data_IF_963813011298
#
_entry.id   IF_963813011298
#
_cell.length_a   1.000
_cell.length_b   1.000
_cell.length_c   1.000
_cell.angle_alpha   90.00
_cell.angle_beta   90.00
_cell.angle_gamma   90.00
#
_symmetry.space_group_name_H-M   'P 1'
#
loop_
_entity.id
_entity.type
_entity.pdbx_description
1 polymer ?
#
# COMPACT_ATOMS: atom_id res chain seq x y z
N UNK A 1 2.44 -29.72 -7.75
CA UNK A 1 2.89 -28.44 -8.45
C UNK A 1 3.58 -27.42 -6.55
N UNK A 2 4.41 -26.58 -7.13
CA UNK A 2 5.32 -26.19 -5.67
C UNK A 2 5.66 -24.29 -6.35
N UNK A 3 4.97 -23.37 -5.69
CA UNK A 3 5.18 -21.96 -6.21
C UNK A 3 6.22 -21.57 -5.07
N UNK A 4 6.99 -20.73 -5.53
CA UNK A 4 8.06 -19.91 -4.60
C UNK A 4 7.45 -18.52 -4.35
N UNK A 5 7.31 -18.28 -3.31
CA UNK A 5 7.24 -16.17 -3.19
C UNK A 5 7.65 -15.90 -2.61
N UNK A 6 8.09 -14.58 -2.89
CA UNK A 6 9.18 -13.60 -1.79
C UNK A 6 8.47 -12.35 -2.01
N UNK A 7 7.88 -12.09 -0.66
CA UNK A 7 7.51 -10.86 -0.41
C UNK A 7 8.82 -10.38 0.20
N UNK A 8 9.36 -8.76 0.12
CA UNK A 8 10.28 -7.98 0.84
C UNK A 8 9.83 -7.04 1.85
N UNK A 9 8.40 -7.32 1.98
CA UNK A 9 7.87 -5.88 2.79
C UNK A 9 6.85 -6.28 2.96
N UNK A 10 6.18 -5.61 4.09
CA UNK A 10 4.31 -6.12 5.21
C UNK A 10 3.32 -6.08 4.27
N UNK A 11 3.64 -5.07 2.86
CA UNK A 11 2.38 -5.41 1.75
C UNK A 11 2.71 -6.39 1.05
N UNK A 12 3.81 -6.82 0.52
CA UNK A 12 3.89 -7.66 -0.13
C UNK A 12 3.75 -9.07 0.18
N UNK A 13 4.07 -9.45 1.37
CA UNK A 13 3.18 -10.16 2.38
C UNK A 13 1.78 -10.50 2.75
N UNK A 14 1.05 -9.72 2.47
CA UNK A 14 -0.71 -9.64 2.55
C UNK A 14 -0.84 -9.69 0.92
N UNK A 15 -0.29 -9.38 0.20
CA UNK A 15 -0.61 -9.75 -1.28
C UNK A 15 -0.27 -11.39 -1.64
N UNK A 16 0.86 -11.55 -1.34
CA UNK A 16 1.19 -12.97 -1.19
C UNK A 16 0.21 -14.20 -0.73
N UNK A 17 -0.06 -14.11 0.60
CA UNK A 17 -1.16 -13.75 1.37
C UNK A 17 -2.32 -14.85 0.72
N UNK A 18 -2.81 -13.75 -0.14
CA UNK A 18 -4.27 -13.72 -0.54
C UNK A 18 -3.98 -14.40 -2.13
N UNK A 19 -2.73 -13.97 -2.47
CA UNK A 19 -2.03 -15.17 -3.68
C UNK A 19 -2.37 -16.56 -3.62
N UNK A 20 -1.71 -17.00 -2.35
CA UNK A 20 -1.75 -18.26 -1.65
C UNK A 20 -3.29 -19.08 -1.59
N UNK A 21 -3.67 -18.02 -0.90
CA UNK A 21 -5.92 -18.26 -0.68
C UNK A 21 -6.01 -18.56 -2.07
N UNK A 22 -5.99 -18.24 -2.87
CA UNK A 22 -6.88 -17.83 -4.17
C UNK A 22 -5.88 -19.19 -4.75
N UNK A 23 -5.34 -19.56 -4.45
CA UNK A 23 -4.15 -20.81 -5.49
C UNK A 23 -4.74 -22.21 -4.93
N UNK A 24 -4.30 -22.23 -3.14
CA UNK A 24 -5.10 -22.86 -2.81
C UNK A 24 -6.83 -23.65 -3.29
N UNK A 25 -7.43 -22.32 -3.39
CA UNK A 25 -8.97 -22.70 -3.69
C UNK A 25 -8.71 -23.08 -5.12
N UNK A 26 -8.46 -22.82 -6.06
CA UNK A 26 -8.15 -23.84 -7.57
C UNK A 26 -8.01 -24.65 -7.46
N UNK A 27 -6.49 -25.13 -5.98
CA UNK A 27 -5.91 -26.69 -6.49
C UNK A 27 -5.25 -26.60 -5.07
N UNK A 28 -6.17 -27.04 -3.92
CA UNK A 28 -5.95 -27.64 -2.86
C UNK A 28 -4.06 -28.30 -2.34
N UNK A 29 -4.04 -29.12 -3.73
CA UNK A 29 -2.44 -29.62 -3.44
C UNK A 29 -1.68 -28.71 -3.98
N UNK A 30 -1.77 -27.56 -4.13
CA UNK A 30 -0.29 -27.02 -4.13
C UNK A 30 0.27 -26.77 -2.83
N UNK A 31 1.74 -26.35 -2.87
CA UNK A 31 2.51 -26.56 -2.33
C UNK A 31 3.46 -24.88 -2.33
N UNK A 32 3.42 -24.90 -1.08
CA UNK A 32 4.60 -22.81 -1.42
C UNK A 32 5.54 -23.04 -0.07
N UNK A 33 6.34 -22.40 -1.11
CA UNK A 33 7.72 -21.83 -0.19
C UNK A 33 8.26 -21.12 -0.15
N UNK A 34 9.11 -20.44 -0.37
CA UNK A 34 9.97 -19.23 -0.15
C UNK A 34 10.13 -18.01 0.81
N UNK A 35 10.05 -16.88 0.82
CA UNK A 35 9.91 -15.69 1.68
C UNK A 35 8.74 -14.88 2.07
N UNK A 36 8.68 -14.88 3.32
CA UNK A 36 6.96 -14.23 3.48
C UNK A 36 7.32 -13.71 5.33
N UNK A 37 6.13 -12.97 5.68
CA UNK A 37 6.19 -12.29 7.17
C UNK A 37 4.55 -13.26 7.71
N UNK A 38 4.37 -12.90 8.54
CA UNK A 38 3.32 -13.44 9.18
C UNK A 38 1.80 -14.34 8.32
N UNK A 39 1.31 -13.01 7.51
CA UNK A 39 0.01 -13.30 7.00
C UNK A 39 0.15 -14.59 5.47
N UNK A 40 1.58 -14.89 5.08
CA UNK A 40 2.12 -15.54 4.23
C UNK A 40 2.48 -17.27 5.37
N UNK A 41 3.20 -17.29 6.35
CA UNK A 41 2.81 -18.11 7.55
C UNK A 41 1.44 -18.93 8.22
N UNK A 42 0.75 -17.65 7.82
CA UNK A 42 -0.90 -18.22 8.20
C UNK A 42 -1.35 -19.00 7.47
N UNK A 43 -1.13 -18.85 6.22
CA UNK A 43 -1.51 -19.88 5.05
C UNK A 43 -0.58 -20.92 4.29
N UNK A 44 0.13 -21.10 5.78
CA UNK A 44 0.99 -22.33 5.96
C UNK A 44 2.10 -22.44 4.91
N UNK A 45 2.97 -21.18 5.05
CA UNK A 45 4.55 -21.24 4.35
C UNK A 45 5.42 -21.08 5.20
N UNK A 46 6.25 -21.79 5.54
CA UNK A 46 7.22 -21.16 6.74
C UNK A 46 8.23 -20.50 5.70
N UNK A 47 8.71 -19.27 6.68
CA UNK A 47 9.52 -18.17 5.91
C UNK A 47 11.14 -18.61 5.73
N UNK A 48 11.98 -18.65 4.58
CA UNK A 48 13.29 -18.58 4.67
C UNK A 48 14.34 -17.75 5.82
N UNK A 49 13.81 -16.68 5.91
CA UNK A 49 14.52 -15.95 6.41
C UNK A 49 13.19 -15.08 7.12
N UNK A 50 13.29 -13.92 8.39
CA UNK A 50 12.38 -13.11 8.70
C UNK A 50 13.01 -11.51 7.49
N UNK A 51 11.40 -10.99 6.90
CA UNK A 51 11.21 -10.33 6.00
C UNK A 51 11.38 -9.07 6.62
N UNK A 52 12.04 -8.78 7.89
CA UNK A 52 12.26 -7.32 8.19
C UNK A 52 14.06 -7.09 8.11
N UNK A 53 14.24 -7.99 7.60
CA UNK A 53 15.82 -8.10 7.27
C UNK A 53 16.08 -7.17 5.88
N UNK A 54 14.77 -7.20 4.82
CA UNK A 54 14.87 -6.85 3.80
C UNK A 54 14.37 -4.66 3.66
N UNK A 55 13.86 -4.96 4.95
CA UNK A 55 13.28 -3.49 5.04
C UNK A 55 13.91 -2.52 5.74
N UNK A 56 14.91 -2.08 4.48
CA UNK A 56 15.92 -1.25 5.32
C UNK A 56 15.69 0.23 4.73
N UNK A 57 15.81 0.98 5.29
CA UNK A 57 14.71 2.24 5.08
C UNK A 57 15.93 3.70 5.57
N UNK A 58 16.26 4.05 4.70
CA UNK A 58 16.98 5.08 4.84
C UNK A 58 18.78 4.89 4.29
N UNK A 59 18.99 5.98 3.16
CA UNK A 59 20.77 5.71 2.91
C UNK A 59 21.55 5.83 4.00
N UNK A 60 21.39 5.92 5.35
CA UNK A 60 22.98 5.48 6.46
C UNK A 60 22.40 4.19 6.61
N UNK A 61 21.36 3.40 6.00
CA UNK A 61 21.29 2.49 6.77
C UNK A 61 21.13 1.15 5.40
N UNK A 62 21.22 1.76 4.14
CA UNK A 62 21.57 0.90 3.22
C UNK A 62 23.05 -0.23 3.31
N UNK A 63 23.87 0.92 3.25
CA UNK A 63 25.52 0.51 2.65
C UNK A 63 25.79 -0.59 4.20
N UNK A 64 25.78 -0.64 5.58
CA UNK A 64 26.07 -1.56 6.48
C UNK A 64 25.20 -2.83 5.98
N UNK A 65 23.80 -2.75 5.30
CA UNK A 65 23.05 -3.93 5.51
C UNK A 65 23.57 -4.58 3.67
N UNK A 66 24.18 -4.09 2.56
CA UNK A 66 25.02 -5.17 1.75
C UNK A 66 24.98 -6.63 1.63
N UNK A 67 25.76 -7.00 2.35
CA UNK A 67 26.81 -8.05 3.16
C UNK A 67 25.38 -9.05 3.36
N UNK A 68 24.15 -8.33 4.02
CA UNK A 68 23.39 -9.12 4.50
C UNK A 68 22.11 -9.02 3.33
N UNK A 69 21.76 -8.62 2.25
CA UNK A 69 20.92 -8.71 1.71
C UNK A 69 21.74 -9.26 0.39
N UNK A 70 23.19 -9.51 0.09
CA UNK A 70 23.57 -10.54 -0.90
C UNK A 70 23.50 -11.84 -0.07
N UNK A 71 24.02 -11.85 0.95
CA UNK A 71 23.74 -13.15 1.77
C UNK A 71 22.38 -13.59 1.40
N UNK A 72 21.10 -13.33 1.73
CA UNK A 72 19.95 -13.32 1.22
C UNK A 72 19.42 -13.90 -0.20
N UNK A 73 19.76 -12.65 -1.11
CA UNK A 73 20.34 -13.45 -2.13
C UNK A 73 20.85 -15.02 -2.73
N UNK A 74 21.59 -14.94 -1.83
CA UNK A 74 22.14 -16.07 -2.25
C UNK A 74 21.59 -17.67 -1.35
N UNK A 75 21.09 -17.24 -0.52
CA UNK A 75 20.45 -18.16 0.36
C UNK A 75 18.73 -18.70 -0.77
N UNK A 76 18.34 -17.67 -0.67
CA UNK A 76 17.13 -17.35 -1.77
C UNK A 76 17.61 -18.39 -3.41
N UNK A 77 18.14 -17.98 -3.81
CA UNK A 77 19.20 -18.46 -5.59
C UNK A 77 19.05 -20.29 -4.85
N UNK A 78 20.22 -20.75 -3.66
CA UNK A 78 20.05 -21.86 -3.33
C UNK A 78 19.03 -22.55 -2.98
N UNK A 79 18.16 -22.17 -2.21
CA UNK A 79 16.87 -22.81 -2.06
C UNK A 79 16.04 -22.97 -3.17
N UNK A 80 15.58 -22.28 -4.10
CA UNK A 80 15.12 -22.26 -5.33
C UNK A 80 15.59 -23.16 -6.25
N UNK A 81 16.85 -23.56 -6.43
CA UNK A 81 17.93 -24.78 -6.93
C UNK A 81 17.58 -26.33 -6.21
N UNK A 82 17.42 -26.31 -5.33
CA UNK A 82 17.26 -27.45 -4.21
C UNK A 82 15.85 -27.66 -4.33
N UNK A 83 14.82 -26.69 -4.00
CA UNK A 83 13.16 -27.00 -4.29
C UNK A 83 12.46 -27.64 -5.74
N UNK A 84 13.34 -26.66 -6.71
CA UNK A 84 12.98 -27.10 -8.24
C UNK A 84 11.85 -26.63 -8.07
N UNK A 85 11.25 -25.18 -7.98
CA UNK A 85 9.51 -25.08 -7.96
C UNK A 85 9.01 -24.76 -9.59
N UNK A 86 8.21 -25.08 -9.23
CA UNK A 86 7.21 -24.92 -10.87
C UNK A 86 7.08 -23.04 -11.14
N UNK A 87 7.62 -22.44 -10.65
CA UNK A 87 7.42 -20.70 -10.41
C UNK A 87 7.63 -20.03 -9.52
N UNK A 88 8.52 -18.99 -9.55
CA UNK A 88 9.07 -18.20 -8.99
C UNK A 88 8.47 -17.10 -9.15
N UNK A 89 7.65 -16.45 -7.98
CA UNK A 89 6.95 -14.92 -8.38
C UNK A 89 7.71 -14.32 -6.76
N UNK A 90 7.89 -12.91 -7.00
CA UNK A 90 8.85 -12.49 -6.38
C UNK A 90 7.48 -10.84 -6.21
N UNK A 91 7.10 -10.71 -5.37
CA UNK A 91 6.14 -9.36 -5.04
C UNK A 91 6.09 -8.22 -4.29
N UNK A 92 6.15 -6.76 -4.96
CA UNK A 92 6.70 -5.65 -4.66
C UNK A 92 8.33 -5.53 -4.59
N UNK A 93 9.08 -4.37 -3.84
CA UNK A 93 10.47 -4.53 -3.65
C UNK A 93 11.40 -5.19 -4.92
N UNK A 94 11.18 -4.15 -6.29
CA UNK A 94 11.88 -4.90 -7.50
C UNK A 94 13.72 -4.52 -7.34
N UNK A 95 13.92 -3.83 -6.24
CA UNK A 95 15.25 -3.31 -6.15
C UNK A 95 15.93 -4.89 -5.55
N UNK A 96 15.44 -5.82 -4.50
CA UNK A 96 15.67 -7.05 -4.40
C UNK A 96 15.22 -8.46 -5.46
N UNK A 97 13.91 -7.89 -5.67
CA UNK A 97 13.30 -8.99 -6.39
C UNK A 97 14.33 -9.19 -8.18
N UNK A 98 14.45 -8.01 -8.44
CA UNK A 98 15.69 -7.80 -9.74
C UNK A 98 16.73 -8.80 -9.57
N UNK A 99 17.47 -8.31 -8.15
CA UNK A 99 18.75 -9.07 -7.91
C UNK A 99 18.70 -10.57 -7.86
N UNK A 100 17.62 -11.36 -7.38
CA UNK A 100 16.87 -12.55 -7.22
C UNK A 100 16.67 -12.56 -8.87
N UNK A 101 15.90 -12.13 -9.53
CA UNK A 101 15.64 -12.83 -10.77
C UNK A 101 17.02 -13.10 -11.77
N UNK A 102 18.04 -12.12 -11.46
CA UNK A 102 18.98 -11.86 -12.54
C UNK A 102 19.79 -13.22 -11.82
N UNK A 103 20.35 -13.24 -10.63
CA UNK A 103 20.83 -14.27 -9.97
C UNK A 103 20.58 -15.92 -10.22
N UNK A 104 19.05 -16.16 -10.85
CA UNK A 104 18.57 -17.33 -11.20
C UNK A 104 19.05 -17.66 -12.52
N UNK A 105 18.68 -16.60 -13.72
CA UNK A 105 19.10 -16.46 -14.93
C UNK A 105 20.69 -16.50 -15.12
N UNK A 106 21.49 -16.07 -14.37
CA UNK A 106 22.86 -16.18 -14.15
C UNK A 106 23.54 -17.17 -14.15
N UNK A 107 22.59 -17.85 -12.73
CA UNK A 107 22.99 -19.48 -12.69
C UNK A 107 22.47 -20.65 -13.29
N UNK A 108 21.70 -20.09 -14.55
CA UNK A 108 21.26 -20.65 -15.11
C UNK A 108 20.08 -21.69 -14.96
N UNK A 109 19.23 -21.18 -14.17
CA UNK A 109 18.03 -22.24 -13.44
C UNK A 109 16.79 -22.45 -14.17
N UNK A 110 16.61 -23.22 -14.82
CA UNK A 110 15.11 -23.23 -15.39
C UNK A 110 14.09 -23.15 -14.77
N UNK A 111 13.72 -22.38 -14.57
CA UNK A 111 12.21 -22.07 -14.11
C UNK A 111 11.19 -20.46 -14.09
N UNK A 112 10.43 -20.63 -14.29
CA UNK A 112 9.20 -19.57 -14.92
C UNK A 112 9.91 -18.48 -13.76
N UNK A 113 9.66 -17.02 -14.19
CA UNK A 113 9.83 -16.22 -13.24
C UNK A 113 9.25 -14.83 -13.29
N UNK A 114 8.10 -14.81 -12.69
CA UNK A 114 7.33 -13.74 -12.44
C UNK A 114 7.26 -12.66 -11.34
N UNK A 115 7.27 -11.64 -11.63
CA UNK A 115 6.76 -10.24 -10.73
C UNK A 115 5.17 -9.58 -10.94
N UNK A 116 4.87 -9.74 -9.26
CA UNK A 116 3.89 -9.42 -8.96
C UNK A 116 4.03 -7.64 -8.26
N UNK A 117 3.25 -6.86 -8.53
CA UNK A 117 3.28 -5.51 -8.25
C UNK A 117 4.16 -4.70 -9.20
N UNK A 118 4.14 -4.05 -10.17
CA UNK A 118 5.06 -3.46 -11.48
C UNK A 118 5.42 -1.82 -10.31
N UNK A 119 6.99 -2.03 -11.34
CA UNK A 119 7.91 -1.14 -10.40
C UNK A 119 7.06 0.09 -11.13
N UNK A 120 6.92 1.85 -10.10
CA UNK A 120 6.46 3.05 -10.55
C UNK A 120 6.92 3.73 -11.49
N UNK A 121 6.97 3.34 -12.66
CA UNK A 121 8.15 3.28 -13.78
C UNK A 121 7.60 4.46 -15.05
N UNK A 122 6.45 5.08 -14.35
CA UNK A 122 6.02 6.16 -14.94
C UNK A 122 6.38 7.41 -13.93
N UNK A 123 6.31 7.19 -12.84
CA UNK A 123 7.25 8.30 -11.73
C UNK A 123 8.84 8.23 -12.04
N UNK A 124 9.45 6.84 -11.79
CA UNK A 124 10.68 7.07 -11.68
C UNK A 124 11.54 5.80 -12.61
N UNK A 125 13.04 6.50 -12.86
CA UNK A 125 13.44 5.34 -13.36
C UNK A 125 12.47 4.36 -14.88
N UNK A 126 12.29 4.77 -16.09
CA UNK A 126 11.61 4.56 -16.76
C UNK A 126 12.83 3.57 -17.83
N UNK A 127 13.90 3.54 -17.59
CA UNK A 127 14.78 2.73 -18.32
C UNK A 127 14.07 0.88 -17.36
N UNK A 128 14.05 1.21 -16.26
CA UNK A 128 13.58 -0.47 -15.53
C UNK A 128 12.23 -1.12 -16.75
N UNK A 129 11.03 -0.44 -17.16
CA UNK A 129 10.48 -1.09 -18.02
C UNK A 129 11.14 -1.66 -19.35
N UNK A 130 12.35 -1.26 -19.98
CA UNK A 130 13.02 -1.48 -20.67
C UNK A 130 13.90 -2.61 -20.35
N UNK A 131 14.20 -3.20 -19.34
CA UNK A 131 15.03 -4.09 -19.25
C UNK A 131 14.20 -5.40 -18.30
N UNK A 132 13.13 -5.76 -18.11
CA UNK A 132 12.66 -6.61 -17.17
C UNK A 132 12.40 -7.57 -17.67
N UNK A 133 12.46 -7.57 -19.13
CA UNK A 133 12.21 -8.59 -19.94
C UNK A 133 13.50 -9.83 -19.89
N UNK A 134 14.36 -9.17 -19.40
CA UNK A 134 15.78 -10.11 -19.20
C UNK A 134 15.69 -11.11 -18.23
N UNK A 135 15.14 -10.66 -17.03
CA UNK A 135 14.79 -10.85 -16.16
C UNK A 135 13.69 -11.62 -15.37
N UNK A 136 12.92 -11.85 -16.32
CA UNK A 136 11.21 -12.27 -15.52
C UNK A 136 10.84 -12.50 -16.46
N UNK A 137 9.61 -13.51 -17.23
CA UNK A 137 8.68 -14.33 -18.26
C UNK A 137 7.58 -13.41 -18.08
N UNK A 138 6.52 -13.24 -17.06
CA UNK A 138 5.40 -12.79 -16.70
C UNK A 138 5.82 -11.39 -15.83
N UNK A 139 4.48 -10.12 -15.87
CA UNK A 139 4.48 -9.39 -14.96
C UNK A 139 3.14 -8.75 -14.65
N UNK A 140 3.09 -9.10 -13.19
CA UNK A 140 1.48 -9.13 -12.69
C UNK A 140 1.40 -7.20 -12.24
N UNK A 141 0.16 -6.09 -12.69
CA UNK A 141 -0.16 -5.31 -12.34
C UNK A 141 -0.75 -5.19 -11.96
N UNK A 142 -0.82 -3.98 -11.02
CA UNK A 142 -2.30 -3.43 -10.48
C UNK A 142 -3.21 -1.98 -10.67
N UNK A 143 -2.38 -1.81 -11.87
CA UNK A 143 -3.51 -0.24 -12.28
C UNK A 143 -3.32 -0.62 -14.07
N UNK A 144 -4.44 -0.68 -14.65
CA UNK A 144 -5.30 -0.50 -15.77
C UNK A 144 -4.47 0.35 -16.68
N UNK A 145 -3.46 1.15 -16.52
CA UNK A 145 -2.66 1.95 -17.31
C UNK A 145 -1.35 1.31 -17.10
N UNK A 146 -0.99 0.57 -16.24
CA UNK A 146 0.64 0.18 -16.68
C UNK A 146 0.83 -0.64 -17.04
N UNK A 147 0.34 -1.54 -18.12
CA UNK A 147 0.62 -2.64 -19.08
C UNK A 147 1.17 -1.54 -20.05
N UNK A 148 0.83 -0.70 -20.73
CA UNK A 148 1.01 0.11 -21.84
C UNK A 148 2.18 0.34 -21.58
N UNK A 149 3.28 0.71 -20.34
CA UNK A 149 4.70 0.97 -20.11
C UNK A 149 5.90 -0.13 -20.55
N UNK A 150 5.35 -1.56 -20.20
CA UNK A 150 5.95 -3.33 -20.43
C UNK A 150 5.51 -3.55 -21.74
N UNK A 151 4.36 -3.63 -22.40
CA UNK A 151 4.46 -4.49 -23.16
C UNK A 151 5.13 -4.12 -24.78
N UNK A 152 5.13 -2.93 -25.07
CA UNK A 152 6.14 -2.79 -26.24
C UNK A 152 7.56 -3.02 -26.19
N UNK A 153 8.09 -3.78 -24.61
CA UNK A 153 9.42 -3.76 -24.17
C UNK A 153 9.37 -5.42 -24.41
N UNK A 154 8.48 -5.97 -25.06
CA UNK A 154 8.02 -7.81 -25.11
C UNK A 154 8.07 -8.29 -23.57
N UNK A 155 7.29 -7.83 -22.58
CA UNK A 155 7.56 -8.24 -21.35
C UNK A 155 5.84 -8.80 -21.62
N UNK A 156 5.73 -9.88 -21.50
CA UNK A 156 4.07 -10.14 -21.10
C UNK A 156 3.87 -9.50 -19.80
N UNK A 157 2.68 -9.19 -20.18
CA UNK A 157 1.72 -7.81 -18.57
C UNK A 157 0.91 -7.80 -18.36
N UNK A 158 0.30 -8.40 -17.50
CA UNK A 158 -1.07 -8.24 -16.79
C UNK A 158 -1.70 -7.72 -15.97
N UNK A 159 -2.60 -6.84 -16.30
CA UNK A 159 -3.93 -5.87 -15.23
C UNK A 159 -4.34 -6.93 -14.39
N UNK A 160 -4.09 -7.61 -13.06
CA UNK A 160 -4.97 -7.83 -12.16
C UNK A 160 -5.70 -7.61 -11.53
N UNK A 161 -5.74 -6.41 -11.32
CA UNK A 161 -6.43 -4.97 -10.55
C UNK A 161 -5.77 -4.87 -8.66
N UNK A 162 -6.20 -3.58 -8.36
CA UNK A 162 -5.60 -3.29 -7.26
C UNK A 162 -6.55 -4.31 -5.54
N UNK A 163 -5.13 -4.58 -5.18
CA UNK A 163 -5.93 -5.32 -3.88
C UNK A 163 -6.69 -4.39 -2.78
N UNK A 164 -6.70 -3.38 -3.09
CA UNK A 164 -7.91 -2.09 -1.97
C UNK A 164 -9.37 -2.72 -2.28
N UNK A 165 -9.81 -3.50 -3.04
CA UNK A 165 -11.22 -3.51 -3.84
C UNK A 165 -11.46 -4.79 -3.18
N UNK A 166 -11.01 -5.59 -2.25
CA UNK A 166 -10.47 -6.93 -1.91
C UNK A 166 -10.59 -6.30 -0.17
N UNK A 167 -10.45 -5.43 0.29
CA UNK A 167 -10.16 -4.86 1.53
C UNK A 167 -11.35 -4.94 2.68
N UNK A 168 -10.94 -5.97 3.46
CA UNK A 168 -12.24 -5.81 4.45
C UNK A 168 -12.33 -4.59 4.83
N UNK A 169 -12.14 -3.58 4.91
CA UNK A 169 -12.78 -2.19 5.19
C UNK A 169 -14.13 -2.03 4.42
N UNK A 170 -14.00 -2.49 3.16
CA UNK A 170 -15.36 -1.75 3.03
C UNK A 170 -16.84 -2.82 2.99
N UNK A 171 -16.38 -3.79 3.83
CA UNK A 171 -17.79 -4.78 4.84
C UNK A 171 -17.17 -4.30 6.08
N UNK A 172 -16.51 -3.58 6.64
CA UNK A 172 -16.58 -3.64 7.80
C UNK A 172 -17.53 -2.94 8.74
N UNK A 173 -18.38 -3.68 9.73
CA UNK A 173 -19.33 -3.09 10.61
C UNK A 173 -18.82 -2.38 11.43
N UNK A 174 -19.08 -1.34 11.91
CA UNK A 174 -18.69 0.06 12.92
C UNK A 174 -18.89 -0.23 14.16
N UNK A 175 -20.32 -1.37 14.18
CA UNK A 175 -21.40 -1.27 15.41
C UNK A 175 -20.62 -1.80 16.83
N UNK A 176 -19.77 -2.56 17.01
CA UNK A 176 -18.84 -2.96 18.05
C UNK A 176 -17.39 -2.19 18.33
N UNK A 177 -16.84 -1.29 16.97
CA UNK A 177 -16.46 -0.40 17.27
C UNK A 177 -16.49 0.64 18.41
N UNK A 178 -17.90 1.09 17.89
CA UNK A 178 -18.33 2.39 18.53
C UNK A 178 -19.10 2.29 20.03
N UNK A 179 -19.70 0.77 20.01
CA UNK A 179 -19.72 0.18 21.62
C UNK A 179 -18.78 0.17 22.32
N UNK A 180 -18.04 -0.46 22.07
CA UNK A 180 -16.53 -0.59 22.54
C UNK A 180 -15.88 0.34 23.41
N UNK A 181 -15.96 1.66 22.86
CA UNK A 181 -15.41 2.78 22.71
C UNK A 181 -16.63 3.93 23.34
N UNK A 182 -17.52 3.08 23.80
CA UNK A 182 -18.95 3.93 24.17
C UNK A 182 -18.86 5.09 23.32
N UNK A 183 -18.61 5.28 21.83
CA UNK A 183 -18.67 6.68 21.13
C UNK A 183 -20.20 6.89 20.78
N UNK A 184 -20.78 8.18 21.34
CA UNK A 184 -22.36 8.43 21.23
C UNK A 184 -22.56 8.83 20.04
N UNK A 185 -23.89 8.14 19.55
CA UNK A 185 -24.37 8.49 17.67
C UNK A 185 -24.25 9.79 17.58
N UNK A 186 -24.50 10.86 18.26
CA UNK A 186 -24.19 12.50 17.77
C UNK A 186 -22.99 12.63 17.60
N UNK A 187 -21.70 12.08 17.94
CA UNK A 187 -20.56 12.56 17.74
C UNK A 187 -20.35 11.57 16.12
N UNK A 188 -19.60 12.68 15.52
CA UNK A 188 -18.70 12.47 13.78
C UNK A 188 -17.50 12.72 14.14
N UNK A 189 -17.35 10.87 13.42
CA UNK A 189 -16.01 10.55 13.63
C UNK A 189 -14.71 11.34 12.75
N UNK A 190 -13.80 12.20 12.90
CA UNK A 190 -13.11 12.43 11.88
C UNK A 190 -11.72 11.66 12.17
N UNK A 191 -10.74 11.20 11.40
CA UNK A 191 -9.82 9.96 11.25
C UNK A 191 -8.58 11.47 11.05
N UNK A 192 -7.51 11.42 12.28
CA UNK A 192 -6.06 11.28 12.03
C UNK A 192 -5.14 10.74 11.13
N UNK A 193 -4.53 10.70 10.42
CA UNK A 193 -3.65 8.96 9.78
C UNK A 193 -2.18 10.33 9.39
N UNK A 194 -1.39 10.37 10.43
CA UNK A 194 -0.11 10.77 10.27
C UNK A 194 0.82 10.11 9.21
N UNK A 195 0.70 8.76 9.28
CA UNK A 195 1.68 8.17 8.47
C UNK A 195 2.40 6.90 9.43
N UNK A 196 2.50 6.17 8.94
CA UNK A 196 3.37 4.83 9.99
C UNK A 196 4.82 4.57 9.91
N UNK A 197 5.63 6.18 9.74
CA UNK A 197 7.14 6.02 9.81
C UNK A 197 7.23 6.82 10.81
N UNK A 198 8.48 6.54 11.67
CA UNK A 198 8.80 7.88 12.76
C UNK A 198 8.88 9.57 12.02
N UNK A 199 9.70 9.29 11.01
CA UNK A 199 9.77 11.10 10.07
C UNK A 199 8.25 11.56 9.75
N UNK A 200 7.27 10.62 9.27
CA UNK A 200 5.91 11.02 8.77
C UNK A 200 5.17 11.55 9.96
N UNK A 201 5.16 10.99 11.43
CA UNK A 201 4.20 10.88 12.43
C UNK A 201 4.82 12.17 13.09
N UNK A 202 6.48 12.71 13.29
CA UNK A 202 7.10 13.58 13.67
C UNK A 202 7.14 14.94 12.66
N UNK A 203 6.79 14.75 11.83
CA UNK A 203 6.56 16.34 11.11
C UNK A 203 4.65 16.57 10.40
N UNK A 204 4.17 15.30 10.49
CA UNK A 204 2.58 15.80 10.38
C UNK A 204 2.14 15.78 11.70
N UNK A 205 2.15 15.19 12.74
CA UNK A 205 1.46 15.09 13.72
C UNK A 205 1.22 16.17 14.53
N UNK A 206 2.12 17.22 14.33
CA UNK A 206 1.96 18.10 15.41
C UNK A 206 0.82 19.03 14.44
N UNK A 207 1.16 19.46 13.39
CA UNK A 207 0.36 20.45 12.39
C UNK A 207 -1.24 19.97 12.25
N UNK A 208 -1.19 18.68 12.41
CA UNK A 208 -2.90 17.86 12.36
C UNK A 208 -3.56 17.71 13.79
N UNK A 209 -2.69 18.11 14.87
CA UNK A 209 -2.98 18.25 16.38
C UNK A 209 -3.78 19.62 16.39
N UNK A 210 -3.04 20.79 16.17
CA UNK A 210 -3.20 22.31 16.03
C UNK A 210 -4.49 22.00 15.14
N UNK A 211 -4.52 21.35 13.93
CA UNK A 211 -5.89 21.65 13.25
C UNK A 211 -7.08 20.95 14.01
N UNK A 212 -6.82 19.59 14.70
CA UNK A 212 -7.66 19.05 15.02
C UNK A 212 -8.40 20.26 16.79
N UNK A 213 -7.58 20.71 17.15
CA UNK A 213 -7.53 21.81 18.23
C UNK A 213 -8.83 22.61 18.04
N UNK A 214 -7.92 23.40 16.74
CA UNK A 214 -9.40 24.11 16.32
C UNK A 214 -10.52 24.05 15.48
N UNK A 215 -10.62 22.67 14.94
CA UNK A 215 -11.50 22.16 14.67
C UNK A 215 -12.74 21.60 16.14
N UNK A 216 -11.82 21.44 16.79
CA UNK A 216 -13.03 21.15 18.00
C UNK A 216 -13.87 22.18 18.78
N UNK A 217 -12.91 23.24 18.52
CA UNK A 217 -13.87 24.61 18.72
C UNK A 217 -14.99 24.68 18.37
N UNK A 218 -15.23 24.63 16.50
CA UNK A 218 -15.48 25.53 15.60
C UNK A 218 -16.85 23.75 16.14
N UNK A 219 -16.57 22.85 16.19
CA UNK A 219 -17.56 21.54 15.71
C UNK A 219 -17.36 20.59 17.09
N UNK A 220 -17.91 21.12 18.25
CA UNK A 220 -18.14 20.19 19.36
C UNK A 220 -18.26 18.57 19.37
N UNK A 221 -19.00 18.67 18.34
CA UNK A 221 -19.94 17.18 18.31
C UNK A 221 -18.79 16.13 17.45
N UNK A 222 -17.41 16.60 16.76
CA UNK A 222 -16.11 15.99 16.20
C UNK A 222 -15.39 15.12 17.35
N UNK A 223 -15.16 13.77 16.99
CA UNK A 223 -14.76 13.09 17.61
C UNK A 223 -13.32 12.43 17.06
N UNK A 224 -12.66 12.69 17.41
CA UNK A 224 -11.51 12.38 16.90
C UNK A 224 -10.89 10.86 16.75
N UNK A 225 -10.27 9.73 15.68
CA UNK A 225 -9.55 8.59 16.05
C UNK A 225 -8.55 8.91 14.89
N UNK A 226 -7.75 8.38 15.81
CA UNK A 226 -5.83 8.16 15.66
C UNK A 226 -5.47 6.77 15.43
N UNK A 227 -5.75 6.22 13.77
CA UNK A 227 -5.27 4.56 13.66
C UNK A 227 -3.83 5.04 14.04
N UNK A 228 -3.11 3.88 14.99
CA UNK A 228 -1.57 3.87 14.88
C UNK A 228 -1.04 2.28 14.44
N UNK A 229 0.29 2.22 13.98
CA UNK A 229 1.13 1.06 13.72
C UNK A 229 1.90 0.92 14.73
N UNK A 230 2.37 -0.52 15.63
CA UNK A 230 3.18 -0.73 16.81
C UNK A 230 4.36 0.08 16.84
N UNK A 231 4.88 0.53 15.59
CA UNK A 231 6.43 0.77 15.53
C UNK A 231 5.94 2.24 16.19
N UNK A 232 5.14 3.26 15.48
CA UNK A 232 4.73 4.62 16.07
C UNK A 232 4.06 5.15 17.37
N UNK A 233 3.48 3.71 17.49
CA UNK A 233 2.28 3.83 18.74
C UNK A 233 2.90 4.89 20.18
N UNK A 234 3.73 4.37 20.89
CA UNK A 234 4.33 5.23 21.41
C UNK A 234 4.55 6.52 21.37
N UNK A 235 5.31 6.69 20.64
CA UNK A 235 5.59 8.18 20.08
C UNK A 235 4.11 9.41 19.43
N UNK A 236 3.16 8.30 19.06
CA UNK A 236 2.16 8.68 18.90
C UNK A 236 1.23 9.31 20.34
N UNK A 237 1.10 8.25 21.14
CA UNK A 237 0.78 8.72 22.64
C UNK A 237 1.16 9.74 23.69
N UNK A 238 2.80 9.71 23.54
CA UNK A 238 3.47 10.88 24.43
C UNK A 238 2.70 12.34 23.74
N UNK A 239 2.51 12.68 21.95
CA UNK A 239 2.30 13.53 21.24
C UNK A 239 0.57 14.32 21.80
N UNK A 240 0.04 12.92 21.95
CA UNK A 240 -1.69 13.18 22.21
C UNK A 240 -1.60 13.41 23.72
N UNK A 241 -0.88 12.98 24.62
CA UNK A 241 -1.39 12.71 26.12
C UNK A 241 -1.49 14.41 26.44
N UNK A 242 -0.64 15.34 26.35
CA UNK A 242 -1.06 16.62 26.97
C UNK A 242 -2.07 17.78 25.92
N UNK A 243 -3.28 17.05 25.22
CA UNK A 243 -4.14 17.72 24.19
C UNK A 243 -5.20 17.96 24.42
N UNK A 244 -5.71 18.87 24.53
CA UNK A 244 -7.67 19.21 25.18
C UNK A 244 -8.58 18.20 24.25
N UNK A 245 -8.10 18.11 22.75
CA UNK A 245 -8.84 17.21 22.48
C UNK A 245 -8.99 15.66 22.51
N UNK A 246 -10.75 15.20 22.60
CA UNK A 246 -10.83 14.03 22.80
C UNK A 246 -10.24 13.01 21.53
N UNK A 247 -8.73 12.50 21.57
CA UNK A 247 -8.31 11.84 20.85
C UNK A 247 -8.27 10.14 20.95
N UNK A 248 -9.03 9.42 20.46
CA UNK A 248 -8.93 8.21 20.56
C UNK A 248 -7.75 7.46 19.56
N UNK A 249 -6.84 6.84 20.34
CA UNK A 249 -5.40 6.10 19.67
C UNK A 249 -5.99 4.78 19.35
N UNK A 250 -5.92 3.84 18.58
CA UNK A 250 -6.26 2.89 18.14
C UNK A 250 -5.18 1.85 17.35
N UNK A 251 -4.84 0.55 17.26
CA UNK A 251 -4.18 -0.24 16.64
C UNK A 251 -3.93 -1.14 16.14
N UNK A 252 -5.79 -1.29 16.46
CA UNK A 252 -5.38 -3.08 15.19
C UNK A 252 -6.28 -2.56 14.02
N UNK A 253 -6.16 -3.80 13.32
CA UNK A 253 -6.49 -3.21 11.36
C UNK A 253 -8.18 -3.03 11.62
N UNK A 254 -8.55 -4.17 12.42
CA UNK A 254 -10.28 -3.81 12.49
C UNK A 254 -10.45 -2.63 12.91
N UNK A 255 -10.55 -2.34 14.21
CA UNK A 255 -10.53 -1.28 14.23
C UNK A 255 -10.70 0.04 13.32
N UNK A 256 -8.96 0.04 12.50
CA UNK A 256 -9.05 0.96 12.29
C UNK A 256 -10.27 1.33 10.59
N UNK A 257 -10.64 0.01 10.13
CA UNK A 257 -11.55 -0.33 8.93
C UNK A 257 -12.83 0.24 9.56
N UNK A 258 -13.37 -0.02 11.17
CA UNK A 258 -14.45 0.03 11.50
C UNK A 258 -14.73 2.25 11.85
N UNK A 259 -13.78 2.38 12.35
CA UNK A 259 -13.11 3.95 12.21
C UNK A 259 -13.93 4.71 10.77
N UNK A 260 -13.19 4.11 9.95
CA UNK A 260 -13.16 4.57 8.32
C UNK A 260 -14.44 4.56 8.08
N UNK A 261 -15.04 3.41 8.11
CA UNK A 261 -16.45 3.54 7.73
C UNK A 261 -17.51 4.27 8.57
N UNK A 262 -17.26 4.49 10.04
CA UNK A 262 -18.15 5.69 10.70
C UNK A 262 -17.53 7.32 10.22
N UNK A 263 -16.25 6.99 9.48
CA UNK A 263 -15.40 8.55 9.75
C UNK A 263 -16.62 9.39 8.43
N UNK A 264 -16.80 10.79 8.97
CA UNK A 264 -17.15 11.88 8.01
C UNK A 264 -16.43 12.56 7.33
N UNK A 265 -15.10 12.38 7.97
CA UNK A 265 -13.86 13.05 7.17
C UNK A 265 -12.68 12.43 7.65
N UNK A 266 -11.08 12.67 6.63
CA UNK A 266 -9.91 12.63 7.01
C UNK A 266 -8.59 13.47 6.58
N UNK A 267 -7.95 13.27 7.47
CA UNK A 267 -6.59 14.13 7.03
C UNK A 267 -5.56 12.92 6.99
N UNK A 268 -5.12 12.58 6.28
CA UNK A 268 -4.22 11.58 5.76
C UNK A 268 -2.97 11.95 5.23
N UNK A 269 -1.61 10.89 5.86
CA UNK A 269 -0.28 11.46 4.92
C UNK A 269 -0.38 11.03 3.54
N UNK A 270 0.49 11.13 2.96
CA UNK A 270 0.67 10.11 1.04
C UNK A 270 -0.03 8.91 1.58
N UNK A 271 -0.44 7.96 0.83
CA UNK A 271 -0.16 6.70 1.04
C UNK A 271 -1.69 5.67 0.18
N UNK A 272 -1.37 4.49 0.51
CA UNK A 272 -2.41 3.54 0.13
C UNK A 272 -3.46 3.88 0.98
N UNK A 273 -3.08 4.17 2.11
CA UNK A 273 -4.59 4.61 3.17
C UNK A 273 -5.62 5.41 2.47
N UNK A 274 -4.72 6.44 1.87
CA UNK A 274 -6.07 7.53 0.94
C UNK A 274 -6.95 6.82 -0.61
N UNK A 275 -6.11 5.53 -1.03
CA UNK A 275 -7.25 5.11 -2.11
C UNK A 275 -8.14 3.89 -0.99
N UNK A 276 -7.70 3.34 -0.02
CA UNK A 276 -9.09 2.52 1.14
C UNK A 276 -9.62 3.76 1.37
N UNK A 277 -9.27 4.95 2.26
CA UNK A 277 -10.61 6.32 2.37
C UNK A 277 -11.21 6.24 0.91
N UNK A 278 -10.77 6.69 -0.08
CA UNK A 278 -11.50 6.80 -1.53
C UNK A 278 -12.73 5.48 -1.99
N UNK A 279 -12.52 4.24 -1.53
CA UNK A 279 -13.02 3.39 -1.87
C UNK A 279 -14.48 2.63 -0.56
N UNK A 280 -14.41 3.54 0.54
CA UNK A 280 -15.18 3.49 1.09
C UNK A 280 -16.03 4.65 1.23
N UNK A 281 -15.63 5.75 0.13
CA UNK A 281 -16.53 7.39 0.50
C UNK A 281 -16.23 8.00 1.26
N UNK A 282 -14.89 8.07 2.35
CA UNK A 282 -14.41 8.48 3.10
C UNK A 282 -13.99 10.34 2.68
N UNK A 283 -14.55 11.39 2.49
CA UNK A 283 -13.58 12.31 2.16
C UNK A 283 -12.75 12.95 3.09
N UNK A 284 -11.70 13.15 2.10
CA UNK A 284 -10.26 13.33 3.03
C UNK A 284 -9.43 14.54 2.30
N UNK A 285 -8.70 15.05 3.08
CA UNK A 285 -7.08 15.56 2.23
C UNK A 285 -6.02 14.88 2.23
N UNK A 286 -4.72 14.56 1.67
CA UNK A 286 -3.90 14.27 2.38
C UNK A 286 -2.82 15.57 1.98
N UNK A 287 -1.74 15.48 3.21
CA UNK A 287 -0.84 15.60 3.02
C UNK A 287 0.72 15.08 3.57
N UNK A 288 1.27 16.04 3.31
CA UNK A 288 3.20 14.91 2.95
C UNK A 288 4.09 16.32 3.55
N UNK A 289 4.89 15.94 3.94
CA UNK A 289 6.19 17.00 4.28
C UNK A 289 7.43 15.80 4.60
N UNK A 290 8.54 16.20 4.09
CA UNK A 290 9.69 15.75 3.84
C UNK A 290 10.79 17.02 4.29
N UNK A 291 11.97 16.98 4.42
CA UNK A 291 13.24 17.67 4.08
C UNK A 291 13.42 18.62 3.04
N UNK A 292 13.46 19.92 3.54
CA UNK A 292 13.62 20.55 2.36
C UNK A 292 14.38 20.30 0.58
N UNK A 293 15.86 19.73 1.48
CA UNK A 293 16.46 18.94 0.31
C UNK A 293 15.80 17.74 -0.46
N UNK A 294 15.44 16.67 0.11
CA UNK A 294 14.35 15.75 -0.48
C UNK A 294 13.33 16.70 -1.20
N UNK A 295 12.72 17.09 -0.57
CA UNK A 295 11.64 18.47 -1.60
C UNK A 295 12.19 19.18 -2.79
N UNK A 296 13.19 19.06 -2.67
CA UNK A 296 13.93 20.19 -4.27
C UNK A 296 14.52 19.06 -4.59
N UNK A 297 15.17 18.15 -4.50
CA UNK A 297 15.62 16.40 -5.48
C UNK A 297 13.88 15.70 -5.72
N UNK A 298 13.18 15.59 -5.50
CA UNK A 298 12.32 15.19 -5.45
C UNK A 298 11.37 15.89 -7.10
N UNK A 299 11.38 17.16 -6.58
CA UNK A 299 10.82 17.97 -7.71
C UNK A 299 11.70 18.11 -9.03
N UNK A 300 13.01 18.10 -9.11
CA UNK A 300 13.48 17.93 -10.16
C UNK A 300 13.84 16.73 -11.00
N UNK A 301 13.75 15.46 -9.99
CA UNK A 301 14.14 14.21 -10.55
C UNK A 301 12.97 13.71 -10.73
N UNK A 302 10.68 14.08 -10.47
CA UNK A 302 10.01 13.86 -11.38
C UNK A 302 9.16 14.31 -11.21
N UNK A 303 8.91 14.04 -12.25
CA UNK A 303 7.63 14.54 -13.04
C UNK A 303 6.22 13.77 -12.64
N UNK A 304 6.27 13.82 -11.55
CA UNK A 304 4.83 13.11 -10.71
C UNK A 304 3.84 14.75 -10.52
N UNK A 305 2.47 14.53 -11.27
CA UNK A 305 1.24 15.41 -11.56
C UNK A 305 0.63 15.15 -9.96
N UNK A 306 0.69 14.24 -9.64
CA UNK A 306 -0.22 13.69 -8.49
C UNK A 306 0.60 13.20 -7.20
N UNK A 307 0.63 13.17 -5.87
CA UNK A 307 1.38 12.12 -5.63
C UNK A 307 0.22 11.59 -4.81
N UNK A 308 -1.25 11.47 -5.41
CA UNK A 308 -2.43 10.48 -4.70
C UNK A 308 -2.75 10.03 -5.66
N UNK A 309 -2.91 8.78 -5.24
CA UNK A 309 -3.04 7.86 -6.21
C UNK A 309 -4.83 7.78 -6.81
N UNK A 310 -5.31 8.26 -5.81
CA UNK A 310 -7.03 8.52 -6.71
C UNK A 310 -6.14 9.54 -7.78
N UNK A 311 -6.38 10.62 -7.31
CA UNK A 311 -5.70 12.01 -8.15
C UNK A 311 -4.67 11.43 -9.21
N UNK A 312 -3.61 10.13 -9.69
CA UNK A 312 -3.32 9.63 -10.10
C UNK A 312 -4.05 8.77 -11.34
N UNK A 313 -5.09 7.94 -10.83
CA UNK A 313 -5.43 6.77 -11.24
C UNK A 313 -6.52 8.00 -12.57
N UNK A 314 -7.17 8.40 -11.85
CA UNK A 314 -8.53 9.60 -12.38
C UNK A 314 -7.41 10.34 -13.33
N UNK A 315 -5.71 10.80 -12.60
CA UNK A 315 -5.94 11.60 -13.85
C UNK A 315 -6.32 13.41 -13.82
N UNK A 316 -6.90 13.97 -12.25
CA UNK A 316 -7.58 14.62 -11.82
C UNK A 316 -7.37 15.14 -10.55
N UNK A 317 -7.47 16.35 -10.05
CA UNK A 317 -6.74 16.69 -8.78
C UNK A 317 -8.53 16.57 -7.93
N UNK A 318 -9.05 15.52 -7.47
CA UNK A 318 -10.27 15.29 -6.88
C UNK A 318 -9.76 15.27 -5.33
N UNK A 319 -8.55 14.81 -4.77
CA UNK A 319 -8.42 14.65 -3.18
C UNK A 319 -7.84 15.99 -3.05
N UNK A 320 -7.55 16.83 -2.31
CA UNK A 320 -6.65 17.97 -1.99
C UNK A 320 -5.09 16.96 -1.56
N UNK A 321 -3.91 17.87 -2.28
CA UNK A 321 -2.96 17.56 -1.49
C UNK A 321 -2.14 18.45 -1.07
N UNK A 322 -2.19 18.93 0.07
CA UNK A 322 -1.24 19.67 0.92
C UNK A 322 0.14 19.05 1.08
N UNK A 323 1.06 19.60 0.26
CA UNK A 323 2.43 19.46 0.32
C UNK A 323 3.02 20.35 0.64
N UNK A 324 4.42 20.17 1.81
CA UNK A 324 5.45 21.06 2.03
C UNK A 324 4.82 22.20 2.92
N UNK A 325 4.98 23.46 2.06
CA UNK A 325 4.83 24.74 2.45
C UNK A 325 3.06 24.59 2.83
N UNK A 326 2.49 24.36 1.81
CA UNK A 326 0.60 23.99 2.11
C UNK A 326 0.65 23.26 2.73
N UNK A 327 1.10 22.26 4.09
CA UNK A 327 1.17 21.75 5.09
C UNK A 327 1.03 22.42 6.16
N UNK A 328 -0.03 23.08 6.51
CA UNK A 328 -0.13 24.04 7.59
C UNK A 328 -1.06 24.41 8.16
N UNK A 329 -1.39 24.63 9.60
CA UNK A 329 -2.95 24.57 10.29
C UNK A 329 -3.48 25.60 9.41
N UNK A 330 -3.49 26.21 8.56
CA UNK A 330 -4.64 26.96 7.78
C UNK A 330 -5.32 26.74 6.77
N UNK A 331 -4.55 26.14 6.15
CA UNK A 331 -4.94 25.25 4.82
C UNK A 331 -5.43 23.81 5.13
N UNK A 332 -5.05 23.67 6.07
CA UNK A 332 -5.81 21.91 7.04
C UNK A 332 -7.24 22.26 7.52
N UNK A 333 -7.32 23.21 8.08
CA UNK A 333 -8.02 23.81 8.71
C UNK A 333 -9.14 24.19 8.01
N UNK A 334 -8.83 25.20 6.62
CA UNK A 334 -9.81 25.49 5.29
C UNK A 334 -10.39 24.08 4.99
N UNK A 335 -9.32 23.44 4.24
CA UNK A 335 -9.80 22.32 3.16
C UNK A 335 -10.67 21.57 4.46
N UNK A 336 -10.28 21.20 5.38
CA UNK A 336 -11.25 20.07 6.25
C UNK A 336 -12.87 20.81 7.02
N UNK A 337 -12.74 22.29 6.84
CA UNK A 337 -14.27 22.35 6.85
C UNK A 337 -14.90 22.23 5.43
N UNK A 338 -14.32 22.73 4.40
CA UNK A 338 -14.84 22.04 3.32
C UNK A 338 -15.24 20.93 2.80
N UNK A 339 -14.80 19.51 3.41
CA UNK A 339 -14.82 18.52 3.38
C UNK A 339 -15.56 17.98 4.31
N UNK A 340 -15.74 18.74 5.64
CA UNK A 340 -16.98 18.63 6.81
C UNK A 340 -18.53 19.42 6.00
N UNK A 341 -18.20 20.16 4.89
CA UNK A 341 -19.81 20.39 4.45
C UNK A 341 -20.68 19.94 2.89
N UNK A 342 -21.13 19.13 3.28
CA UNK A 342 -21.38 18.00 2.34
C UNK A 342 -22.39 19.26 1.57
N UNK A 343 -22.11 20.38 0.96
CA UNK A 343 -22.76 21.32 0.40
C UNK A 343 -21.77 22.32 -0.36
N UNK A 344 -20.64 22.14 -0.26
CA UNK A 344 -18.81 22.73 -0.63
C UNK A 344 -18.98 22.03 -2.07
N UNK A 345 -18.27 22.52 -2.89
CA UNK A 345 -17.66 22.15 -4.04
C UNK A 345 -16.87 21.03 -3.95
N UNK A 346 -15.67 20.94 -2.89
CA UNK A 346 -14.93 20.22 -2.72
C UNK A 346 -15.60 18.82 -2.16
N UNK A 347 -16.37 18.62 -1.35
CA UNK A 347 -17.16 17.37 -0.87
C UNK A 347 -17.78 16.89 -2.34
N UNK A 348 -18.76 17.43 -3.10
CA UNK A 348 -19.02 17.17 -4.34
C UNK A 348 -18.53 16.22 -5.23
N UNK A 349 -17.06 17.22 -5.23
CA UNK A 349 -16.26 16.59 -6.30
C UNK A 349 -15.41 15.17 -5.92
N UNK A 350 -15.47 15.48 -4.68
CA UNK A 350 -14.37 14.45 -4.38
C UNK A 350 -15.51 12.70 -4.24
N UNK A 351 -17.17 13.24 -3.97
CA UNK A 351 -17.48 11.56 -3.71
C UNK A 351 -17.98 11.45 -5.28
N UNK A 352 -18.29 12.56 -6.13
CA UNK A 352 -18.51 11.54 -7.78
C UNK A 352 -17.12 11.18 -8.33
N UNK A 353 -15.73 12.02 -7.62
CA UNK A 353 -14.49 11.38 -8.08
C UNK A 353 -14.56 9.84 -7.32
N UNK A 354 -14.47 9.13 -5.93
CA UNK A 354 -14.75 8.13 -5.36
C UNK A 354 -15.59 7.16 -6.49
N UNK A 355 -17.05 7.54 -6.62
CA UNK A 355 -17.69 7.03 -7.57
C UNK A 355 -16.71 6.23 -8.08
N UNK A 356 -16.51 7.25 -9.33
CA UNK A 356 -15.88 6.80 -10.50
C UNK A 356 -14.11 5.86 -10.30
N UNK A 357 -13.66 6.17 -9.61
CA UNK A 357 -12.33 5.62 -9.18
C UNK A 357 -12.86 4.16 -8.54
N UNK A 358 -14.02 3.87 -7.81
CA UNK A 358 -14.67 2.87 -7.62
C UNK A 358 -14.72 1.56 -9.06
N UNK A 359 -15.32 2.47 -10.14
CA UNK A 359 -16.06 1.47 -10.94
C UNK A 359 -14.44 1.27 -11.90
N UNK A 360 -13.74 2.58 -12.00
CA UNK A 360 -12.25 1.96 -12.31
C UNK A 360 -11.51 0.66 -12.18
N UNK A 361 -11.87 0.53 -10.53
CA UNK A 361 -10.84 -0.29 -9.59
C UNK A 361 -11.79 -1.32 -10.08
N UNK A 362 -12.92 -1.66 -10.47
CA UNK A 362 -13.62 -2.86 -10.21
C UNK A 362 -14.40 -2.94 -8.87
N UNK A 363 -14.49 -2.21 -8.27
CA UNK A 363 -15.03 -2.70 -6.71
C UNK A 363 -16.47 -3.17 -6.85
N UNK A 364 -16.62 -4.36 -6.36
CA UNK A 364 -17.66 -5.61 -6.48
C UNK A 364 -17.52 -6.46 -6.75
N UNK A 365 -16.95 -6.34 -8.32
CA UNK A 365 -16.97 -7.25 -9.65
C UNK A 365 -15.67 -8.30 -9.71
N UNK A 366 -14.70 -7.22 -9.21
CA UNK A 366 -12.94 -7.87 -9.72
C UNK A 366 -12.48 -8.50 -8.54
N UNK A 367 -11.89 -9.74 -8.49
CA UNK A 367 -10.87 -10.10 -7.65
C UNK A 367 -9.17 -10.20 -7.91
N UNK A 368 -8.83 -9.12 -7.42
CA UNK A 368 -7.44 -9.39 -8.33
C UNK A 368 -6.69 -10.49 -7.72
N UNK A 369 -7.01 -11.23 -6.48
CA UNK A 369 -6.19 -12.46 -6.28
C UNK A 369 -6.00 -13.93 -6.68
N UNK A 370 -7.74 -13.64 -6.94
CA UNK A 370 -8.13 -14.70 -8.31
C UNK A 370 -7.65 -14.85 -9.36
N UNK A 371 -7.51 -13.55 -9.89
CA UNK A 371 -7.47 -13.29 -11.53
C UNK A 371 -5.92 -13.09 -10.98
N UNK A 372 -5.11 -13.17 -10.42
CA UNK A 372 -3.56 -13.17 -10.41
C UNK A 372 -3.11 -14.87 -10.51
N UNK A 373 -4.28 -15.32 -9.94
CA UNK A 373 -4.02 -16.80 -9.49
C UNK A 373 -4.20 -17.55 -10.37
N UNK A 374 -5.09 -17.74 -11.44
CA UNK A 374 -5.60 -17.42 -12.78
C UNK A 374 -4.57 -17.98 -13.52
N UNK A 375 -3.79 -16.24 -13.88
CA UNK A 375 -2.56 -16.29 -14.72
C UNK A 375 -1.42 -16.66 -14.33
N UNK A 376 -1.09 -16.97 -13.02
CA UNK A 376 -0.01 -17.86 -12.14
C UNK A 376 0.06 -19.26 -12.94
N UNK A 377 -1.17 -19.86 -12.94
CA UNK A 377 -1.72 -21.28 -13.15
C UNK A 377 -1.63 -21.64 -14.62
N UNK A 378 -1.93 -20.57 -15.37
CA UNK A 378 -1.74 -20.64 -17.04
C UNK A 378 -0.32 -20.52 -17.09
N UNK A 379 0.20 -19.59 -16.88
CA UNK A 379 1.55 -19.42 -17.24
C UNK A 379 2.51 -20.33 -16.77
N UNK A 380 2.44 -21.57 -15.67
CA UNK A 380 2.82 -22.07 -14.95
C UNK A 380 2.56 -23.21 -16.49
N UNK A 381 1.06 -23.67 -16.91
CA UNK A 381 0.99 -24.71 -17.98
C UNK A 381 1.95 -24.09 -19.06
N UNK A 382 1.79 -22.80 -19.68
CA UNK A 382 2.52 -22.51 -20.68
C UNK A 382 3.84 -22.82 -20.78
N UNK A 383 4.59 -22.70 -19.65
CA UNK A 383 6.05 -22.67 -19.56
C UNK A 383 6.32 -24.74 -19.82
N UNK A 384 5.17 -25.59 -19.07
CA UNK A 384 5.93 -26.70 -19.10
C UNK A 384 5.44 -27.00 -20.47
N UNK A 385 4.86 -26.65 -21.37
CA UNK A 385 4.26 -26.75 -22.87
C UNK A 385 5.97 -26.55 -23.89
N UNK A 386 6.23 -25.59 -22.99
CA UNK A 386 8.16 -25.49 -24.59
C UNK A 386 9.54 -26.54 -23.88
#
# INVERSE_FOLDING_TARGET
MLVYLIAGEPSGDMLGARLMRALKEKNPKIKFAGVGGENMEKEGMKSLFDITDLAIMGLAEVIPSIPKVLRHIRETVDDVKEKKPDVVITIDSWSFSARVHKALRKKKIKVLQMHYVAPQVWAWKKRRAKTMYKYIDRLLTLFPNEPQYFIPHHLPTDFVGHPVVESSMINADPKEFLEKYQISPDKKIMLILPGSRHNEVANLLPVFLEMAEELKKLYPDLFFVLPTVKTVKQRVTDMVKDKQSDILVITTQAERYAAAKSAVAAVAASGTVALELAIVNVPHLVAYKVPPITAWLVRRLTHIKYVNLTNLLLDRPIVPELLQEDCNKEKLLATTKDLLNSKSELYKTEQKGFENLRKVLGVGVMRPSQKAAEIVLEAIKEYNKK
#
